data_IF_494493483931
#
_entry.id   IF_494493483931
#
_cell.length_a   1.000
_cell.length_b   1.000
_cell.length_c   1.000
_cell.angle_alpha   90.00
_cell.angle_beta   90.00
_cell.angle_gamma   90.00
#
_symmetry.space_group_name_H-M   'P 1'
#
loop_
_entity.id
_entity.type
_entity.pdbx_description
1 polymer ?
#
# COMPACT_ATOMS: atom_id res chain seq x y z
N UNK A 1 18.06 4.21 -6.76
CA UNK A 1 18.67 4.43 -5.28
C UNK A 1 17.95 2.78 -4.52
N UNK A 2 18.69 2.18 -3.54
CA UNK A 2 17.90 1.25 -2.79
C UNK A 2 16.58 1.84 -2.05
N UNK A 3 15.42 1.28 -1.83
CA UNK A 3 14.40 1.73 -1.97
C UNK A 3 14.28 1.78 -0.09
N UNK A 4 15.09 1.18 0.91
CA UNK A 4 15.49 1.04 2.02
C UNK A 4 17.17 1.54 2.52
N UNK A 5 17.10 2.16 3.59
CA UNK A 5 18.12 2.58 4.33
C UNK A 5 19.24 3.38 3.36
N UNK A 6 18.31 4.55 2.13
CA UNK A 6 18.98 5.70 1.37
C UNK A 6 19.09 7.04 2.30
N UNK A 7 19.89 7.88 2.90
CA UNK A 7 20.26 8.73 3.33
C UNK A 7 18.90 9.71 2.42
N UNK A 8 19.08 9.47 2.13
CA UNK A 8 18.36 10.55 0.28
C UNK A 8 16.66 10.07 0.45
N UNK A 9 15.93 10.53 1.15
CA UNK A 9 14.31 10.23 1.13
C UNK A 9 13.84 11.47 0.19
N UNK A 10 13.00 10.61 -0.57
CA UNK A 10 12.56 11.40 -1.93
C UNK A 10 13.16 12.55 -2.37
N UNK A 11 14.12 12.51 -2.93
CA UNK A 11 15.08 13.49 -3.88
C UNK A 11 14.18 13.13 -5.64
N UNK A 12 14.24 14.58 -5.96
CA UNK A 12 13.32 14.68 -7.36
C UNK A 12 14.09 14.07 -8.64
N UNK A 13 13.04 13.32 -9.31
CA UNK A 13 13.60 12.39 -10.16
C UNK A 13 14.04 10.96 -9.92
N UNK A 14 14.29 10.78 -8.97
CA UNK A 14 15.27 9.66 -8.04
C UNK A 14 14.14 8.22 -8.47
N UNK A 15 14.72 7.15 -8.45
CA UNK A 15 14.50 5.96 -9.06
C UNK A 15 14.54 4.75 -7.93
N UNK A 16 13.80 4.56 -6.64
CA UNK A 16 13.64 3.46 -5.81
C UNK A 16 13.64 2.46 -5.71
N UNK A 17 15.02 1.32 -5.67
CA UNK A 17 14.52 0.21 -6.04
C UNK A 17 14.42 -0.85 -5.08
N UNK A 18 13.52 -1.76 -4.95
CA UNK A 18 13.53 -3.07 -3.71
C UNK A 18 14.46 -4.17 -3.81
N UNK A 19 16.01 -3.49 -3.54
CA UNK A 19 16.97 -4.15 -4.25
C UNK A 19 17.15 -5.55 -3.27
N UNK A 20 16.95 -6.17 -2.35
CA UNK A 20 16.77 -6.79 -1.71
C UNK A 20 15.34 -7.74 -1.70
N UNK A 21 14.74 -7.65 -2.61
CA UNK A 21 13.24 -8.32 -3.34
C UNK A 21 12.56 -8.11 -1.96
N UNK A 22 12.46 -7.49 -0.55
CA UNK A 22 11.77 -7.32 0.56
C UNK A 22 10.60 -7.58 0.22
N UNK A 23 9.74 -6.89 -0.69
CA UNK A 23 8.33 -6.48 -1.08
C UNK A 23 7.76 -8.10 -1.39
N UNK A 24 8.87 -9.04 -2.45
CA UNK A 24 8.04 -9.96 -2.44
C UNK A 24 7.34 -10.91 -1.71
N UNK A 25 7.77 -11.01 -0.35
CA UNK A 25 7.13 -11.97 0.91
C UNK A 25 5.78 -11.71 0.99
N UNK A 26 5.23 -9.84 0.95
CA UNK A 26 3.88 -9.96 1.13
C UNK A 26 2.74 -10.41 -0.29
N UNK A 27 3.67 -10.03 -1.51
CA UNK A 27 2.71 -10.48 -3.13
C UNK A 27 1.66 -11.69 -2.37
N UNK A 28 0.83 -11.79 -3.07
CA UNK A 28 -0.64 -12.22 -3.27
C UNK A 28 -1.58 -11.97 -2.24
N UNK A 29 -2.34 -13.17 -2.04
CA UNK A 29 -3.52 -13.02 -1.53
C UNK A 29 -3.94 -13.36 -0.12
N UNK A 30 -4.33 -12.69 0.35
CA UNK A 30 -4.91 -12.86 1.73
C UNK A 30 -6.72 -12.52 2.36
N UNK A 31 -6.83 -13.81 2.54
CA UNK A 31 -8.06 -13.51 3.25
C UNK A 31 -8.17 -13.98 4.64
N UNK A 32 -8.70 -12.83 5.20
CA UNK A 32 -9.78 -12.90 6.65
C UNK A 32 -11.16 -13.32 6.33
N UNK A 33 -11.69 -14.13 7.48
CA UNK A 33 -12.97 -14.53 7.43
C UNK A 33 -13.36 -14.58 8.88
N UNK A 34 -14.73 -14.25 8.88
CA UNK A 34 -15.46 -14.31 10.56
C UNK A 34 -16.75 -14.40 10.23
N UNK A 35 -16.99 -15.90 10.42
CA UNK A 35 -18.60 -15.99 9.98
C UNK A 35 -18.74 -16.21 8.21
N UNK A 36 -20.08 -14.86 8.48
CA UNK A 36 -20.43 -14.67 6.84
C UNK A 36 -19.64 -13.39 6.74
N UNK A 37 -18.59 -12.89 7.35
CA UNK A 37 -17.57 -11.57 7.18
C UNK A 37 -16.59 -12.15 6.54
N UNK A 38 -15.77 -11.01 5.24
CA UNK A 38 -14.73 -11.83 5.33
C UNK A 38 -14.31 -10.47 4.26
N UNK A 39 -12.63 -10.50 4.38
CA UNK A 39 -11.90 -9.45 3.63
C UNK A 39 -10.77 -9.67 2.95
N UNK A 40 -11.12 -10.12 1.62
CA UNK A 40 -9.92 -10.40 0.72
C UNK A 40 -9.27 -9.58 0.37
N UNK A 41 -7.46 -9.16 0.35
CA UNK A 41 -6.69 -7.94 -0.12
C UNK A 41 -6.18 -8.81 -1.05
N UNK A 42 -5.26 -8.40 -2.08
CA UNK A 42 -4.99 -8.60 -3.36
C UNK A 42 -3.42 -7.86 -3.31
N UNK A 43 -2.60 -8.20 -2.63
CA UNK A 43 -0.57 -7.43 -3.01
C UNK A 43 -0.12 -7.93 -4.27
N UNK A 44 0.32 -6.76 -4.82
CA UNK A 44 1.09 -6.90 -6.09
C UNK A 44 2.40 -5.76 -5.95
N UNK A 45 3.33 -6.67 -6.09
CA UNK A 45 4.77 -5.28 -6.43
C UNK A 45 4.28 -4.87 -8.08
N UNK A 46 4.60 -3.78 -7.74
CA UNK A 46 4.96 -2.66 -8.91
C UNK A 46 5.88 -2.55 -9.27
N UNK A 47 6.72 -2.11 -10.63
CA UNK A 47 7.90 -1.25 -10.19
C UNK A 47 7.98 -0.07 -11.41
N UNK A 48 8.59 0.80 -10.48
CA UNK A 48 8.81 2.48 -11.55
C UNK A 48 7.33 2.67 -11.23
N UNK A 49 6.98 3.08 -9.99
CA UNK A 49 5.92 3.78 -9.87
C UNK A 49 5.89 5.55 -9.62
N UNK A 50 4.79 5.94 -10.46
CA UNK A 50 5.68 7.42 -9.61
C UNK A 50 5.00 8.16 -8.71
N UNK A 51 5.29 8.80 -7.66
CA UNK A 51 4.99 9.16 -6.56
C UNK A 51 5.08 10.75 -6.60
N UNK A 52 4.03 11.47 -6.92
CA UNK A 52 3.34 12.79 -6.53
C UNK A 52 3.79 13.22 -5.25
N UNK A 53 4.99 14.12 -4.80
CA UNK A 53 5.16 14.82 -3.73
C UNK A 53 4.76 16.54 -3.39
N UNK A 54 3.91 17.31 -2.59
CA UNK A 54 4.51 18.71 -2.92
C UNK A 54 6.36 19.36 -3.55
N UNK A 55 7.12 18.34 -2.70
CA UNK A 55 8.33 18.51 -2.97
C UNK A 55 9.04 17.94 -4.10
N UNK A 56 8.21 17.18 -5.25
CA UNK A 56 8.84 16.80 -6.36
C UNK A 56 8.56 15.76 -6.49
N UNK A 57 8.42 14.75 -7.83
CA UNK A 57 7.97 13.74 -8.37
C UNK A 57 9.28 12.95 -8.21
N UNK A 58 9.28 11.33 -8.11
CA UNK A 58 10.09 10.72 -8.01
C UNK A 58 9.09 9.09 -8.23
N UNK A 59 10.43 7.88 -8.37
CA UNK A 59 9.80 7.07 -9.24
C UNK A 59 10.16 5.72 -7.64
N UNK A 60 9.19 4.61 -7.21
CA UNK A 60 9.81 3.93 -6.44
C UNK A 60 9.22 2.60 -6.69
N UNK A 61 9.78 1.39 -6.32
CA UNK A 61 9.55 0.11 -6.47
C UNK A 61 8.34 -0.17 -4.91
N UNK A 62 6.91 -0.71 -6.03
CA UNK A 62 5.99 -0.25 -4.35
C UNK A 62 5.29 -1.70 -4.46
N UNK A 63 4.41 -1.83 -2.95
CA UNK A 63 3.38 -2.68 -3.16
C UNK A 63 2.63 -2.29 -3.01
N UNK A 64 1.19 -2.08 -4.28
CA UNK A 64 0.38 -1.93 -3.98
C UNK A 64 -0.92 -2.74 -3.97
N UNK A 65 -1.73 -2.77 -3.54
CA UNK A 65 -2.91 -3.63 -2.92
C UNK A 65 -4.40 -2.87 -3.25
N UNK A 66 -5.32 -4.15 -3.48
CA UNK A 66 -7.16 -3.43 -3.75
C UNK A 66 -7.61 -5.01 -2.83
N UNK A 67 -8.72 -4.76 -2.44
CA UNK A 67 -9.76 -5.44 -1.67
C UNK A 67 -11.10 -5.70 -1.82
N UNK A 68 -11.96 -7.34 -1.53
CA UNK A 68 -13.09 -7.49 -1.53
C UNK A 68 -13.50 -7.73 -0.61
N UNK A 69 -14.83 -7.06 0.15
CA UNK A 69 -15.44 -6.70 1.41
C UNK A 69 -16.61 -7.33 1.49
N UNK A 70 -16.75 -8.50 1.99
CA UNK A 70 -18.51 -8.80 2.42
C UNK A 70 -18.95 -8.84 4.02
N UNK A 71 -20.03 -7.74 4.18
CA UNK A 71 -20.42 -8.03 5.39
C UNK A 71 -21.74 -8.78 5.63
N UNK A 72 -21.84 -9.94 6.64
CA UNK A 72 -22.77 -10.24 6.63
C UNK A 72 -23.48 -11.36 5.59
N UNK A 73 -22.53 -11.93 4.39
CA UNK A 73 -22.51 -12.45 3.48
C UNK A 73 -22.71 -11.35 2.02
N UNK A 74 -22.75 -10.27 1.89
CA UNK A 74 -23.40 -9.42 1.13
C UNK A 74 -22.31 -8.21 0.47
N UNK A 75 -21.91 -9.01 -0.57
CA UNK A 75 -20.72 -7.76 -1.07
C UNK A 75 -20.99 -6.47 -0.68
N UNK A 76 -20.27 -5.49 -0.22
CA UNK A 76 -19.77 -4.17 -0.39
C UNK A 76 -19.30 -3.43 -0.65
N UNK A 77 -17.53 -3.97 -0.89
CA UNK A 77 -16.92 -3.31 -1.49
C UNK A 77 -15.91 -4.36 -2.57
N UNK A 78 -15.18 -3.79 -3.98
CA UNK A 78 -14.55 -4.87 -4.84
C UNK A 78 -14.22 -3.76 -5.25
N UNK A 79 -12.87 -3.70 -5.44
CA UNK A 79 -12.06 -2.92 -6.12
C UNK A 79 -10.98 -3.60 -6.66
N UNK A 80 -10.87 -4.91 -6.83
CA UNK A 80 -9.50 -5.62 -7.37
C UNK A 80 -9.58 -5.76 -9.36
N UNK A 81 -10.42 -4.75 -9.56
CA UNK A 81 -10.22 -4.82 -11.03
C UNK A 81 -9.08 -3.25 -11.34
N UNK A 82 -8.88 -2.47 -10.24
CA UNK A 82 -7.88 -1.60 -10.40
C UNK A 82 -6.89 -2.22 -10.33
N UNK A 83 -6.37 -3.08 -9.69
CA UNK A 83 -5.27 -3.82 -10.14
C UNK A 83 -4.88 -4.03 -11.31
N UNK A 84 -5.84 -4.35 -12.35
CA UNK A 84 -5.38 -4.15 -13.87
C UNK A 84 -5.13 -2.89 -14.73
N UNK A 85 -5.02 -1.44 -13.73
CA UNK A 85 -4.82 -0.46 -14.74
C UNK A 85 -3.39 0.24 -13.83
N UNK A 86 -2.57 0.40 -15.00
CA UNK A 86 -1.21 0.97 -14.92
C UNK A 86 -1.71 2.44 -14.41
N UNK A 87 -1.48 2.67 -12.65
CA UNK A 87 -1.57 4.59 -12.47
C UNK A 87 -0.43 5.42 -12.40
N UNK A 88 -0.45 6.60 -12.76
CA UNK A 88 0.52 7.49 -13.03
C UNK A 88 0.48 8.12 -11.33
N UNK A 89 0.15 7.55 -10.38
CA UNK A 89 0.23 8.15 -8.77
C UNK A 89 0.22 6.48 -7.94
N UNK A 90 1.07 6.36 -7.35
CA UNK A 90 0.88 5.28 -6.41
C UNK A 90 -0.11 5.54 -5.02
N UNK A 91 -0.97 6.83 -4.97
CA UNK A 91 -2.04 6.89 -4.62
C UNK A 91 -3.35 6.80 -4.72
N UNK A 92 -3.08 5.98 -6.60
CA UNK A 92 -4.39 5.35 -7.46
C UNK A 92 -4.97 4.30 -7.05
N UNK A 93 -4.25 3.61 -6.36
CA UNK A 93 -4.43 2.42 -5.60
C UNK A 93 -5.05 2.42 -4.23
N UNK A 94 -5.83 1.73 -3.78
CA UNK A 94 -6.72 1.70 -2.54
C UNK A 94 -5.76 1.26 -1.43
N UNK A 95 -4.48 0.68 -1.86
CA UNK A 95 -3.87 0.30 -0.82
C UNK A 95 -2.17 0.71 -1.34
N UNK A 96 -1.28 1.40 -0.61
CA UNK A 96 -0.33 1.30 -1.57
C UNK A 96 1.03 1.16 -0.50
N UNK A 97 2.25 1.10 -0.42
CA UNK A 97 3.03 0.72 0.63
C UNK A 97 4.03 0.74 0.16
N UNK A 98 5.00 1.72 0.94
CA UNK A 98 6.53 2.13 0.66
C UNK A 98 7.63 2.21 1.90
N UNK A 99 6.76 2.19 3.28
CA UNK A 99 7.81 2.18 4.08
C UNK A 99 7.59 0.56 5.17
N UNK A 100 8.67 0.69 5.21
CA UNK A 100 9.07 -0.43 6.44
C UNK A 100 9.26 0.06 7.88
N UNK A 101 8.33 -0.53 9.18
CA UNK A 101 8.72 -0.51 10.30
C UNK A 101 8.90 -1.31 11.05
N UNK A 102 9.90 -1.04 11.87
CA UNK A 102 10.23 -1.80 13.07
C UNK A 102 9.25 -2.27 14.45
N UNK A 103 9.73 -3.63 14.84
CA UNK A 103 8.91 -3.50 15.82
C UNK A 103 8.31 -2.61 17.43
N UNK A 104 9.26 -1.78 17.46
CA UNK A 104 8.59 -0.33 18.11
C UNK A 104 8.45 0.60 17.55
N UNK A 105 7.67 0.27 16.42
CA UNK A 105 6.75 1.59 15.73
C UNK A 105 5.26 1.29 16.19
N UNK A 106 4.60 2.11 16.39
CA UNK A 106 2.89 1.71 17.17
C UNK A 106 2.39 1.89 15.45
N UNK A 107 1.36 0.16 15.94
CA UNK A 107 0.76 -0.69 17.14
C UNK A 107 2.52 -2.04 17.40
N UNK A 108 3.01 -1.06 18.27
CA UNK A 108 4.11 -2.43 18.67
C UNK A 108 3.71 -3.59 18.40
N UNK A 109 4.89 -4.48 18.31
CA UNK A 109 4.44 -5.58 18.00
C UNK A 109 5.80 -6.16 19.12
N UNK A 110 5.37 -7.03 19.75
CA UNK A 110 6.27 -7.44 21.21
C UNK A 110 6.26 -8.65 20.70
N UNK A 111 6.12 -9.54 20.04
CA UNK A 111 6.45 -10.64 19.59
C UNK A 111 7.66 -10.97 18.46
N UNK A 112 7.52 -9.42 17.72
CA UNK A 112 8.41 -9.47 16.18
C UNK A 112 9.66 -9.76 17.24
N UNK A 113 10.54 -10.17 15.89
CA UNK A 113 12.22 -10.47 16.27
C UNK A 113 12.88 -9.19 15.69
N UNK A 114 14.18 -8.32 16.27
CA UNK A 114 14.57 -7.22 16.11
C UNK A 114 14.61 -7.13 14.57
N UNK A 115 15.37 -7.88 13.69
CA UNK A 115 15.07 -7.55 12.36
C UNK A 115 13.61 -7.88 11.40
N UNK A 116 12.64 -8.28 12.45
CA UNK A 116 11.35 -8.58 11.37
C UNK A 116 10.92 -7.21 11.50
N UNK A 117 10.41 -6.65 10.39
CA UNK A 117 10.20 -5.42 9.58
C UNK A 117 8.43 -5.47 9.02
N UNK A 118 7.76 -4.81 9.77
CA UNK A 118 6.24 -4.70 9.10
C UNK A 118 6.29 -3.87 8.02
N UNK A 119 5.07 -4.01 7.41
CA UNK A 119 4.94 -3.03 5.99
C UNK A 119 3.94 -1.79 6.32
N UNK A 120 3.79 -0.90 6.58
CA UNK A 120 2.71 0.27 6.80
C UNK A 120 2.61 0.80 5.40
N UNK A 121 0.76 0.65 5.09
CA UNK A 121 0.24 1.47 3.94
C UNK A 121 -0.70 2.53 3.92
N UNK A 122 -0.91 2.96 3.29
CA UNK A 122 -1.90 3.90 3.14
C UNK A 122 -2.92 3.25 2.38
N UNK A 123 -4.39 3.89 3.13
CA UNK A 123 -5.45 2.81 2.90
C UNK A 123 -6.42 3.90 2.05
N UNK A 124 -7.07 4.19 1.43
CA UNK A 124 -7.94 4.74 1.00
C UNK A 124 -9.41 3.93 0.71
N UNK A 125 -10.39 4.26 1.18
CA UNK A 125 -11.83 3.70 1.14
C UNK A 125 -12.98 4.46 0.26
N UNK A 126 -12.67 3.75 -1.22
CA UNK A 126 -13.63 4.25 -2.35
C UNK A 126 -14.99 4.62 -1.57
N UNK A 127 -15.68 4.24 -0.88
CA UNK A 127 -17.34 4.62 -0.24
C UNK A 127 -17.02 5.97 0.42
N UNK A 128 -16.27 6.61 0.74
CA UNK A 128 -15.62 7.15 1.30
C UNK A 128 -15.58 9.17 0.22
N UNK A 129 -14.88 8.13 -0.78
CA UNK A 129 -14.90 9.03 -2.08
C UNK A 129 -16.23 10.09 -2.74
N UNK A 130 -17.31 9.42 -2.70
CA UNK A 130 -18.59 9.59 -2.68
C UNK A 130 -19.38 10.05 -2.28
N UNK A 131 -18.68 10.71 -0.86
CA UNK A 131 -19.55 11.80 0.21
C UNK A 131 -18.59 13.09 0.20
N UNK A 132 -17.22 13.27 -0.41
CA UNK A 132 -17.01 14.73 -0.67
C UNK A 132 -16.69 14.92 -1.82
N UNK A 133 -18.09 15.42 -2.52
CA UNK A 133 -18.37 16.49 -3.74
C UNK A 133 -18.01 17.33 -3.60
N UNK A 134 -17.06 18.05 -2.72
CA UNK A 134 -16.69 19.63 -2.30
C UNK A 134 -15.67 19.05 -1.92
N UNK A 135 -14.32 20.00 -2.54
CA UNK A 135 -13.26 20.87 -1.81
C UNK A 135 -11.86 19.39 -1.02
N UNK A 136 -10.67 19.12 -2.14
CA UNK A 136 -9.94 19.77 -1.30
C UNK A 136 -9.39 19.62 0.10
N UNK A 137 -8.79 19.56 1.14
CA UNK A 137 -7.47 19.52 1.90
C UNK A 137 -7.24 18.17 3.26
N UNK A 138 -6.06 17.83 2.86
CA UNK A 138 -4.58 18.40 2.73
C UNK A 138 -3.71 16.87 2.25
#
# INVERSE_FOLDING_TARGET
MPLFGSSHATEIGYYYKDMDNSLNQYEGTWLYTSGTTSLKIVFTKRLKIPTRSPHGNYFSDVLVGEYEYYENGILKINTLSNLNVNHDDVFDYNLSGITRISKDIYPKCLDCAVNEYRMKFYFTEPAYKDYHGFGSYM
#
